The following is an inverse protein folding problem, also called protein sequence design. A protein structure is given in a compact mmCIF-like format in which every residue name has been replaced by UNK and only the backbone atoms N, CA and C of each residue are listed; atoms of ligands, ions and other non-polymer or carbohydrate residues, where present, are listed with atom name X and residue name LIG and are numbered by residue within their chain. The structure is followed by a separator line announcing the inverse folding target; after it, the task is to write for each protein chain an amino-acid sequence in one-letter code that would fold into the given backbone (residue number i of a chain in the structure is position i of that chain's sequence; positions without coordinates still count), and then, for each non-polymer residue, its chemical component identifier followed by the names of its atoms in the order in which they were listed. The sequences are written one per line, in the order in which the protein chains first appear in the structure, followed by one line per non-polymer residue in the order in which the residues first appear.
data_IF_181038991700
#
_entry.id   IF_181038991700
#
_cell.length_a   1.000
_cell.length_b   1.000
_cell.length_c   1.000
_cell.angle_alpha   90.00
_cell.angle_beta   90.00
_cell.angle_gamma   90.00
#
_symmetry.space_group_name_H-M   'P 1'
#
loop_
_entity.id
_entity.type
_entity.pdbx_description
1 polymer ?
#
# COMPACT_ATOMS: atom_id res chain seq x y z
N UNK A 1 -8.22 -18.11 1.42
CA UNK A 1 -9.13 -17.06 1.73
C UNK A 1 -8.52 -15.68 1.96
N UNK A 2 -8.18 -14.97 1.68
CA UNK A 2 -7.76 -13.81 1.97
C UNK A 2 -8.43 -12.80 2.50
N UNK A 3 -8.14 -12.52 3.70
CA UNK A 3 -8.73 -11.50 4.28
C UNK A 3 -9.47 -10.19 4.17
N UNK A 4 -10.87 -9.98 3.76
CA UNK A 4 -11.22 -8.70 3.21
C UNK A 4 -10.86 -7.79 4.27
N UNK A 5 -9.64 -6.93 3.59
CA UNK A 5 -8.85 -5.80 3.99
C UNK A 5 -10.39 -5.13 3.75
N UNK A 6 -10.22 -3.90 4.91
CA UNK A 6 -10.86 -2.81 4.99
C UNK A 6 -10.95 -2.02 4.22
N UNK A 7 -9.43 -2.15 3.21
CA UNK A 7 -8.43 -1.22 2.51
C UNK A 7 -8.60 -1.49 0.81
N UNK A 8 -8.37 -0.47 0.54
CA UNK A 8 -8.14 -0.68 -1.18
C UNK A 8 -6.97 0.52 -1.59
N UNK A 9 -6.12 0.12 -2.76
CA UNK A 9 -5.43 0.91 -2.79
C UNK A 9 -6.02 1.35 -4.87
N UNK A 10 -5.73 2.73 -4.84
CA UNK A 10 -6.02 3.14 -5.96
C UNK A 10 -5.18 3.21 -6.74
N UNK A 11 -4.28 2.98 -7.50
CA UNK A 11 -2.65 3.86 -8.48
C UNK A 11 -3.06 4.23 -9.91
N UNK A 12 -3.04 5.90 -10.13
CA UNK A 12 -3.46 6.64 -11.28
C UNK A 12 -1.88 7.09 -11.45
N UNK A 13 -1.88 6.47 -12.98
CA UNK A 13 -0.33 6.44 -13.32
C UNK A 13 -0.80 6.45 -15.27
N UNK A 14 0.31 6.99 -16.31
CA UNK A 14 0.23 7.37 -16.95
C UNK A 14 0.96 5.75 -17.92
N UNK A 15 1.97 5.63 -16.87
CA UNK A 15 3.01 4.63 -17.43
C UNK A 15 2.28 2.98 -16.29
N UNK A 16 2.71 2.74 -15.24
CA UNK A 16 1.80 1.58 -14.75
C UNK A 16 0.50 1.63 -15.19
N UNK A 17 -0.59 2.54 -15.16
CA UNK A 17 -1.90 2.23 -15.18
C UNK A 17 -2.43 1.77 -16.34
N UNK A 18 -1.90 1.83 -17.37
CA UNK A 18 -1.90 1.97 -19.16
C UNK A 18 -1.95 -0.10 -19.04
N UNK A 19 -2.80 0.11 -19.50
CA UNK A 19 -3.25 -1.85 -19.71
C UNK A 19 -2.28 -2.55 -20.78
N UNK A 20 -1.46 -1.79 -21.66
CA UNK A 20 0.12 -1.96 -22.18
C UNK A 20 1.14 -2.15 -21.62
N UNK A 21 1.30 -1.51 -20.55
CA UNK A 21 2.84 -1.46 -19.98
C UNK A 21 2.50 -2.47 -18.91
N UNK A 22 3.33 -2.97 -18.12
CA UNK A 22 3.27 -3.96 -16.79
C UNK A 22 2.36 -5.42 -17.15
N UNK A 23 2.47 -5.55 -18.22
CA UNK A 23 1.35 -6.38 -19.15
C UNK A 23 1.27 -7.74 -17.67
N UNK A 24 2.92 -8.25 -17.56
CA UNK A 24 3.14 -9.82 -17.15
C UNK A 24 2.80 -9.40 -15.48
N UNK A 25 3.39 -8.51 -14.90
CA UNK A 25 2.93 -8.03 -13.71
C UNK A 25 1.48 -7.90 -13.47
N UNK A 26 0.74 -7.03 -13.68
CA UNK A 26 -0.64 -6.97 -14.00
C UNK A 26 -1.37 -8.64 -13.61
N UNK A 27 -1.40 -9.19 -15.05
CA UNK A 27 -1.73 -10.93 -15.39
C UNK A 27 -1.25 -11.87 -13.95
N UNK A 28 -0.55 -11.70 -13.35
CA UNK A 28 -0.21 -12.46 -12.27
C UNK A 28 -0.74 -12.06 -10.93
N UNK A 29 -0.95 -10.78 -10.65
CA UNK A 29 -2.14 -10.07 -9.55
C UNK A 29 -3.55 -10.58 -10.12
N UNK A 30 -4.37 -10.31 -11.36
CA UNK A 30 -5.11 -10.75 -11.86
C UNK A 30 -5.67 -12.12 -11.80
N UNK A 31 -4.31 -13.08 -11.96
CA UNK A 31 -4.09 -14.57 -11.39
C UNK A 31 -4.60 -14.98 -10.03
N UNK A 32 -3.55 -13.82 -9.13
CA UNK A 32 -4.30 -14.15 -7.35
C UNK A 32 -5.42 -14.39 -7.34
N UNK A 33 -6.68 -13.79 -8.15
CA UNK A 33 -7.74 -13.97 -7.48
C UNK A 33 -8.68 -15.39 -8.12
N UNK A 34 -7.48 -15.89 -9.38
CA UNK A 34 -8.24 -17.55 -9.97
C UNK A 34 -7.28 -18.51 -10.39
N UNK A 35 -7.56 -19.75 -9.86
CA UNK A 35 -6.75 -20.85 -9.54
C UNK A 35 -5.02 -21.36 -10.37
N UNK A 36 -4.38 -20.96 -9.53
CA UNK A 36 -2.66 -20.80 -10.57
C UNK A 36 -2.43 -22.27 -11.44
N UNK A 37 -2.15 -21.79 -12.79
CA UNK A 37 -1.63 -22.50 -13.92
C UNK A 37 0.42 -21.84 -13.23
N UNK A 38 1.49 -22.89 -13.32
CA UNK A 38 2.39 -22.61 -13.12
C UNK A 38 3.33 -21.75 -14.54
N UNK A 39 3.61 -20.15 -14.09
CA UNK A 39 4.28 -19.19 -14.45
C UNK A 39 5.88 -19.55 -14.26
N UNK A 40 6.80 -19.46 -15.70
CA UNK A 40 8.35 -19.27 -15.03
C UNK A 40 8.94 -18.29 -14.33
N UNK A 41 9.45 -18.21 -13.68
CA UNK A 41 9.88 -17.70 -12.15
C UNK A 41 11.32 -16.49 -13.44
N UNK A 42 11.05 -15.40 -13.52
CA UNK A 42 12.12 -14.08 -13.84
C UNK A 42 12.67 -14.06 -12.68
N UNK A 43 13.84 -13.12 -12.87
CA UNK A 43 14.59 -12.54 -12.18
C UNK A 43 13.62 -11.62 -11.10
N UNK A 44 13.08 -11.53 -9.65
CA UNK A 44 12.41 -10.47 -8.99
C UNK A 44 12.80 -9.16 -8.76
N UNK A 45 12.05 -8.31 -9.91
CA UNK A 45 12.10 -6.44 -9.28
C UNK A 45 11.37 -6.53 -8.15
N UNK A 46 12.59 -5.43 -7.79
CA UNK A 46 12.18 -4.98 -5.53
C UNK A 46 10.53 -4.78 -5.89
N UNK A 47 10.16 -3.74 -7.19
CA UNK A 47 9.17 -3.47 -7.55
C UNK A 47 7.75 -4.36 -7.35
N UNK A 48 7.77 -5.74 -8.17
CA UNK A 48 7.06 -7.07 -8.57
C UNK A 48 7.01 -7.72 -7.16
N UNK A 49 8.07 -7.55 -6.62
CA UNK A 49 7.58 -8.35 -5.06
C UNK A 49 6.82 -7.68 -3.77
N UNK A 50 7.31 -5.53 -3.81
CA UNK A 50 6.54 -5.20 -2.75
C UNK A 50 4.85 -4.63 -3.48
N UNK A 51 4.94 -5.15 -4.38
CA UNK A 51 3.49 -5.04 -5.06
C UNK A 51 2.56 -6.34 -5.05
N UNK A 52 3.63 -7.43 -5.00
CA UNK A 52 3.12 -9.17 -4.90
C UNK A 52 2.55 -8.77 -3.52
N UNK A 53 3.46 -8.44 -2.50
CA UNK A 53 3.72 -8.96 -1.12
C UNK A 53 2.33 -7.82 -0.76
N UNK A 54 1.80 -6.57 -0.85
CA UNK A 54 0.68 -5.61 -0.48
C UNK A 54 -0.51 -6.89 -1.19
N UNK A 55 -1.02 -7.14 -2.49
CA UNK A 55 -1.74 -7.77 -2.45
C UNK A 55 -1.85 -9.03 -2.23
N UNK A 56 -0.69 -9.63 -2.06
CA UNK A 56 -1.14 -11.07 -1.09
C UNK A 56 -1.68 -10.72 0.37
N UNK A 57 -0.72 -10.18 1.43
CA UNK A 57 -1.31 -9.77 2.26
C UNK A 57 -2.08 -8.82 3.14
N UNK A 58 -2.29 -7.58 2.16
CA UNK A 58 -2.48 -6.44 3.04
C UNK A 58 -3.94 -5.64 1.52
N UNK A 59 -3.82 -5.44 0.41
CA UNK A 59 -5.19 -4.55 0.03
C UNK A 59 -4.80 -4.84 -1.80
N UNK A 60 -6.34 -5.10 -2.03
CA UNK A 60 -6.22 -5.18 -3.98
C UNK A 60 -5.50 -3.72 -4.18
N UNK A 61 -5.10 -3.63 -5.40
CA UNK A 61 -4.69 -2.51 -6.18
C UNK A 61 -5.06 -2.40 -7.05
N UNK A 62 -5.82 -1.45 -7.57
CA UNK A 62 -6.18 -1.42 -8.93
C UNK A 62 -5.62 0.01 -9.51
N UNK A 63 -5.25 -0.25 -10.67
CA UNK A 63 -4.40 0.60 -11.52
C UNK A 63 -5.34 1.21 -12.79
N UNK A 64 -5.04 2.53 -13.06
CA UNK A 64 -5.77 3.29 -13.84
C UNK A 64 -4.66 4.44 -14.31
N UNK A 65 -4.70 4.54 -15.87
CA UNK A 65 -4.38 5.45 -16.33
C UNK A 65 -5.03 7.09 -16.76
N UNK A 66 -6.40 7.05 -16.32
CA UNK A 66 -7.63 7.80 -16.67
C UNK A 66 -7.93 8.49 -15.05
N UNK A 67 -8.03 9.42 -15.40
CA UNK A 67 -8.76 10.36 -13.99
C UNK A 67 -9.68 10.03 -13.62
N UNK A 68 -10.54 9.73 -14.83
CA UNK A 68 -12.01 10.04 -14.57
C UNK A 68 -12.58 8.49 -14.34
N UNK A 69 -11.66 7.56 -14.64
CA UNK A 69 -11.74 5.93 -13.88
C UNK A 69 -11.12 6.20 -12.60
N UNK A 70 -9.93 6.96 -12.09
CA UNK A 70 -9.33 7.16 -10.93
C UNK A 70 -10.96 7.36 -9.69
N UNK A 71 -11.36 8.81 -10.41
CA UNK A 71 -12.24 9.29 -9.65
C UNK A 71 -13.50 8.31 -9.24
N UNK A 72 -13.88 7.41 -10.58
CA UNK A 72 -15.10 6.76 -10.20
C UNK A 72 -14.42 5.50 -9.28
N UNK A 73 -13.11 5.12 -9.25
CA UNK A 73 -12.81 4.12 -8.62
C UNK A 73 -12.53 4.49 -7.10
N UNK A 74 -12.27 5.45 -6.80
CA UNK A 74 -12.50 6.26 -5.67
C UNK A 74 -14.12 5.83 -4.47
N UNK A 75 -14.77 7.16 -5.35
CA UNK A 75 -15.80 6.96 -5.24
C UNK A 75 -17.05 5.66 -4.86
N UNK A 76 -16.95 4.62 -5.84
CA UNK A 76 -17.00 3.58 -5.80
C UNK A 76 -16.97 2.79 -4.30
N UNK A 77 -15.99 2.79 -4.43
CA UNK A 77 -15.16 1.80 -2.87
C UNK A 77 -15.23 2.61 -1.79
N UNK A 78 -15.11 3.71 -1.63
CA UNK A 78 -15.24 4.65 0.05
C UNK A 78 -16.63 4.02 0.91
N UNK A 79 -17.61 4.16 0.23
CA UNK A 79 -18.97 3.26 1.11
C UNK A 79 -18.54 2.01 2.07
N UNK A 80 -17.62 1.13 1.34
CA UNK A 80 -16.98 0.05 2.05
C UNK A 80 -15.79 -0.31 2.62
N UNK A 81 -14.72 0.70 2.36
CA UNK A 81 -13.28 0.27 2.09
C UNK A 81 -12.48 1.91 2.65
N UNK A 82 -11.43 1.80 3.13
CA UNK A 82 -10.73 2.92 3.48
C UNK A 82 -9.62 2.95 2.03
N UNK A 83 -9.65 3.77 1.45
CA UNK A 83 -8.99 4.18 0.14
C UNK A 83 -7.57 4.83 0.17
N UNK A 84 -6.88 4.24 -0.09
CA UNK A 84 -5.02 4.52 -0.20
C UNK A 84 -4.94 4.58 -1.76
N UNK A 85 -4.63 6.54 -1.88
CA UNK A 85 -4.29 7.10 -3.01
C UNK A 85 -3.26 6.65 -3.80
N UNK A 86 -2.47 6.38 -4.72
CA UNK A 86 -1.05 6.76 -5.50
C UNK A 86 -1.30 7.59 -6.53
N UNK A 87 -0.53 8.30 -6.67
CA UNK A 87 -0.37 9.07 -8.46
C UNK A 87 0.71 9.14 -8.59
N UNK A 88 1.33 9.28 -9.75
CA UNK A 88 2.08 10.14 -10.42
C UNK A 88 1.74 12.02 -10.25
N UNK A 89 2.68 12.43 -10.12
CA UNK A 89 2.74 14.56 -9.53
C UNK A 89 2.17 14.77 -10.57
N UNK A 90 1.91 14.58 -12.18
CA UNK A 90 1.63 15.23 -13.09
C UNK A 90 0.17 15.09 -13.29
N UNK A 91 -0.50 13.74 -12.67
CA UNK A 91 -1.66 13.47 -12.78
C UNK A 91 -2.64 13.60 -11.56
N UNK A 92 -1.72 13.35 -10.33
CA UNK A 92 -2.36 13.80 -8.84
C UNK A 92 -2.43 15.24 -8.96
N UNK A 93 -2.18 16.53 -9.24
CA UNK A 93 -2.20 17.68 -9.36
C UNK A 93 -3.44 17.80 -10.65
N UNK A 94 -3.81 17.05 -11.10
CA UNK A 94 -5.44 17.08 -11.88
C UNK A 94 -6.46 16.83 -11.42
N UNK A 95 -5.98 15.24 -10.90
CA UNK A 95 -7.39 14.64 -9.86
C UNK A 95 -7.19 15.57 -8.33
N UNK A 96 -6.27 15.91 -7.98
CA UNK A 96 -6.21 16.40 -6.54
C UNK A 96 -7.24 17.61 -6.25
N UNK A 97 -7.71 18.52 -7.08
CA UNK A 97 -8.39 19.61 -6.68
C UNK A 97 -10.10 19.05 -7.12
N UNK A 98 -10.61 17.69 -7.87
CA UNK A 98 -11.78 17.19 -8.12
C UNK A 98 -12.19 16.30 -6.45
N UNK A 99 -10.85 15.57 -6.09
CA UNK A 99 -10.90 15.12 -5.08
C UNK A 99 -11.37 15.77 -3.83
N UNK A 100 -10.97 17.24 -3.54
CA UNK A 100 -10.95 17.83 -2.23
C UNK A 100 -12.76 18.31 -2.66
N UNK A 101 -12.99 19.34 -3.77
CA UNK A 101 -13.88 19.59 -4.09
C UNK A 101 -15.13 19.03 -3.56
N UNK A 102 -15.10 17.86 -4.48
CA UNK A 102 -15.70 16.62 -3.81
C UNK A 102 -16.00 15.89 -2.81
N UNK A 103 -15.24 16.49 -1.38
CA UNK A 103 -14.98 16.12 -0.18
C UNK A 103 -14.64 14.33 -0.10
N UNK A 104 -13.71 14.02 -0.63
CA UNK A 104 -13.50 12.69 -0.92
C UNK A 104 -12.39 12.64 0.31
N UNK A 105 -12.73 11.55 1.36
CA UNK A 105 -11.72 11.26 2.17
C UNK A 105 -11.01 9.83 2.11
N UNK A 106 -9.78 10.33 1.74
CA UNK A 106 -8.47 9.16 1.74
C UNK A 106 -7.88 9.33 3.09
N UNK A 107 -7.32 7.81 2.98
CA UNK A 107 -6.95 7.63 4.35
C UNK A 107 -5.39 8.22 4.22
N UNK A 108 -5.15 7.77 3.20
CA UNK A 108 -3.20 8.22 2.51
C UNK A 108 -2.95 8.54 1.21
N UNK A 109 -2.25 9.37 1.10
CA UNK A 109 -2.20 9.97 -0.74
C UNK A 109 -0.56 10.14 -0.66
N UNK A 110 -0.14 8.76 -1.42
CA UNK A 110 1.30 8.74 -2.29
C UNK A 110 1.30 9.39 -3.58
N UNK A 111 2.61 9.98 -3.35
CA UNK A 111 3.00 10.59 -5.09
C UNK A 111 4.19 10.35 -5.13
N UNK A 112 4.35 9.82 -6.75
CA UNK A 112 6.07 9.20 -7.41
C UNK A 112 6.05 10.89 -8.14
N UNK A 113 7.21 11.48 -7.93
CA UNK A 113 7.21 12.83 -8.70
C UNK A 113 8.58 12.32 -9.43
N UNK A 114 9.31 11.82 -9.03
CA UNK A 114 10.61 11.50 -10.19
C UNK A 114 11.37 12.71 -9.84
N UNK A 115 11.10 14.02 -9.51
CA UNK A 115 12.05 14.67 -9.29
C UNK A 115 10.85 15.88 -8.41
N UNK A 116 11.01 15.61 -6.63
CA UNK A 116 10.41 16.25 -5.54
C UNK A 116 10.77 17.74 -5.72
N UNK A 117 11.58 18.25 -5.67
CA UNK A 117 11.58 19.63 -5.73
C UNK A 117 11.01 20.43 -6.37
N UNK A 118 10.98 19.98 -7.80
CA UNK A 118 9.59 20.55 -8.73
C UNK A 118 8.23 20.56 -8.23
N UNK A 119 7.66 19.97 -7.32
CA UNK A 119 6.52 19.57 -7.15
C UNK A 119 6.45 19.83 -5.19
N UNK A 120 7.57 20.58 -4.83
CA UNK A 120 7.40 20.79 -3.42
C UNK A 120 6.34 22.04 -3.20
N UNK A 121 6.38 22.78 -4.04
CA UNK A 121 5.14 23.80 -3.49
C UNK A 121 3.58 23.42 -3.55
N UNK A 122 3.33 22.60 -4.49
CA UNK A 122 1.86 21.87 -4.72
C UNK A 122 2.05 20.66 -3.87
N UNK A 123 2.59 19.77 -3.40
CA UNK A 123 2.98 19.25 -1.70
C UNK A 123 2.49 19.71 -0.77
N UNK A 124 2.88 21.25 -0.55
CA UNK A 124 2.50 21.74 0.36
C UNK A 124 0.78 22.29 0.45
N UNK A 125 0.77 23.02 -0.50
CA UNK A 125 -0.85 23.09 -0.97
C UNK A 125 -1.50 21.89 -0.68
N UNK A 126 -1.55 20.58 -1.00
CA UNK A 126 -2.32 19.86 -0.83
C UNK A 126 -1.77 19.26 1.13
N UNK A 127 -0.98 19.38 1.63
CA UNK A 127 -1.23 19.09 3.08
C UNK A 127 -2.01 20.90 3.93
N UNK A 128 -1.59 21.72 3.05
CA UNK A 128 -2.62 23.02 3.94
C UNK A 128 -4.39 22.83 3.30
N UNK A 129 -4.52 21.99 2.41
CA UNK A 129 -5.86 21.98 1.91
C UNK A 129 -6.24 20.25 3.14
N UNK A 130 -5.71 19.87 4.21
CA UNK A 130 -5.65 18.47 5.00
C UNK A 130 -5.36 17.27 4.43
N UNK A 131 -4.88 17.20 2.75
CA UNK A 131 -4.18 15.84 2.59
C UNK A 131 -3.14 15.42 3.06
N UNK A 132 -3.22 14.09 3.40
CA UNK A 132 -2.12 13.02 4.21
C UNK A 132 -1.42 12.88 3.07
N UNK A 133 -0.43 13.25 2.50
CA UNK A 133 0.19 13.68 1.67
C UNK A 133 2.08 12.75 1.42
N UNK A 134 2.41 11.98 1.59
CA UNK A 134 3.48 11.49 0.82
C UNK A 134 3.65 11.42 -0.21
N UNK A 135 5.52 12.00 -0.37
CA UNK A 135 5.88 12.26 -2.04
C UNK A 135 7.08 11.99 -1.88
N UNK A 136 7.70 10.88 -2.99
CA UNK A 136 8.87 10.03 -2.93
C UNK A 136 9.20 10.69 -4.99
N UNK A 137 10.61 10.50 -4.86
CA UNK A 137 11.37 10.16 -6.51
C UNK A 137 11.75 9.20 -6.88
N UNK A 138 11.21 8.54 -6.12
CA UNK A 138 11.87 6.52 -6.38
C UNK A 138 10.39 5.66 -6.11
N UNK A 139 10.20 4.67 -7.21
CA UNK A 139 8.93 3.96 -7.01
C UNK A 139 9.29 3.00 -6.24
N UNK A 140 10.59 1.98 -5.75
CA UNK A 140 10.80 1.47 -4.81
C UNK A 140 10.67 1.97 -3.37
N UNK A 141 11.07 3.40 -2.77
CA UNK A 141 11.04 4.15 -1.69
C UNK A 141 9.57 4.15 -1.37
N UNK A 142 8.86 4.52 -2.49
CA UNK A 142 6.99 4.72 -2.18
C UNK A 142 6.33 3.37 -1.44
N UNK A 143 7.03 2.63 -2.66
CA UNK A 143 7.01 0.41 -2.02
C UNK A 143 7.13 0.08 -1.00
N UNK A 144 8.16 0.75 -0.42
CA UNK A 144 8.54 -0.06 0.78
C UNK A 144 8.32 0.64 1.74
N UNK A 145 7.69 2.02 1.86
CA UNK A 145 7.30 2.71 2.61
C UNK A 145 5.47 2.52 2.87
N UNK A 146 4.59 2.20 1.77
CA UNK A 146 3.67 1.70 1.85
C UNK A 146 3.54 0.18 2.49
N UNK A 147 4.46 -0.60 2.21
CA UNK A 147 4.63 -1.82 2.66
C UNK A 147 4.83 -1.65 4.57
N UNK A 148 5.43 -0.88 5.20
CA UNK A 148 5.58 -0.74 6.29
C UNK A 148 4.20 0.40 6.99
N UNK A 149 4.07 1.08 6.18
CA UNK A 149 2.38 1.38 6.26
C UNK A 149 1.43 1.09 6.98
N UNK A 150 0.97 -0.40 5.33
CA UNK A 150 -0.04 -1.39 5.28
C UNK A 150 0.61 -2.48 7.05
N UNK A 151 1.57 -2.73 6.73
CA UNK A 151 2.14 -3.87 7.81
C UNK A 151 1.81 -2.83 9.45
N UNK A 152 1.97 -1.54 9.64
CA UNK A 152 1.72 -0.68 11.17
C UNK A 152 -0.05 -0.71 11.32
N UNK A 153 -0.99 -0.92 9.95
CA UNK A 153 -2.29 -0.76 9.96
C UNK A 153 -2.55 -2.12 10.44
N UNK A 154 -2.41 -2.98 10.15
CA UNK A 154 -2.51 -4.30 10.03
C UNK A 154 -2.18 -5.39 11.35
N UNK A 155 -1.08 -4.61 11.99
CA UNK A 155 -0.99 -4.33 13.02
C UNK A 155 -1.78 -3.96 14.17
N UNK A 156 -2.29 -2.88 14.49
CA UNK A 156 -2.97 -2.36 14.87
C UNK A 156 -4.57 -3.05 14.82
N UNK A 157 -4.81 -3.30 13.69
CA UNK A 157 -6.06 -3.51 13.32
C UNK A 157 -6.07 -5.37 14.24
N UNK A 158 -4.91 -6.09 14.01
CA UNK A 158 -4.92 -7.62 14.91
C UNK A 158 -5.14 -7.31 16.26
N UNK A 159 -4.36 -5.87 17.17
CA UNK A 159 -4.38 -6.17 18.64
C UNK A 159 -6.22 -5.25 18.57
N UNK A 160 -6.69 -4.98 17.79
CA UNK A 160 -8.22 -4.44 18.48
C UNK A 160 -9.11 -5.67 18.32
N UNK A 161 -8.44 -6.81 16.92
CA UNK A 161 -9.17 -8.22 17.54
C UNK A 161 -9.10 -8.89 18.71
N UNK A 162 -7.54 -9.11 19.15
CA UNK A 162 -7.07 -9.44 20.07
C UNK A 162 -8.01 -9.04 21.79
N UNK A 163 -7.82 -7.72 21.29
CA UNK A 163 -8.65 -7.17 22.84
C UNK A 163 -9.90 -7.47 22.60
N UNK A 164 -10.12 -7.99 21.46
CA UNK A 164 -12.38 -8.05 21.66
C UNK A 164 -12.22 -9.68 21.64
N UNK A 165 -11.01 -10.54 22.13
CA UNK A 165 -11.08 -11.97 22.28
C UNK A 165 -11.23 -12.80 21.26
N UNK A 166 -10.90 -11.97 20.07
CA UNK A 166 -10.49 -12.86 18.65
C UNK A 166 -9.33 -13.20 18.00
N UNK A 167 -8.71 -13.94 19.00
CA UNK A 167 -7.01 -14.21 18.60
C UNK A 167 -7.08 -14.86 17.37
N UNK A 168 -7.76 -15.92 17.03
CA UNK A 168 -7.46 -16.23 15.28
C UNK A 168 -7.63 -15.43 14.58
N UNK A 169 -8.79 -14.63 13.94
CA UNK A 169 -8.56 -12.88 12.82
C UNK A 169 -6.92 -12.41 13.50
N UNK A 170 -6.86 -12.23 14.58
CA UNK A 170 -5.64 -10.74 15.22
C UNK A 170 -4.18 -11.56 14.45
N UNK A 171 -4.50 -13.57 14.74
CA UNK A 171 -3.29 -14.27 14.06
C UNK A 171 -2.65 -13.65 13.13
N UNK A 172 -3.63 -13.92 11.80
CA UNK A 172 -3.44 -13.70 10.71
C UNK A 172 -3.06 -12.45 10.25
N UNK A 173 -4.17 -11.11 10.84
CA UNK A 173 -3.33 -9.78 10.60
C UNK A 173 -1.59 -9.70 11.50
N UNK A 174 -1.03 -9.75 12.09
CA UNK A 174 0.16 -9.98 12.55
C UNK A 174 0.69 -10.69 11.79
N UNK A 175 0.58 -12.04 11.46
CA UNK A 175 1.44 -12.95 10.29
C UNK A 175 1.30 -12.18 9.25
N UNK A 176 0.63 -11.09 8.39
CA UNK A 176 0.55 -10.93 7.08
C UNK A 176 1.11 -8.86 7.41
N UNK A 177 1.45 -8.78 8.81
CA UNK A 177 1.18 -7.61 9.28
C UNK A 177 3.20 -8.02 9.27
N UNK A 178 3.81 -9.11 9.78
CA UNK A 178 4.93 -9.80 9.63
C UNK A 178 5.46 -9.64 8.01
N UNK A 179 4.94 -10.45 7.25
CA UNK A 179 5.30 -10.96 5.90
C UNK A 179 5.41 -9.30 5.04
N UNK A 180 4.46 -8.33 5.24
CA UNK A 180 5.07 -7.14 4.85
C UNK A 180 6.17 -6.10 5.44
N UNK A 181 6.60 -6.88 6.97
CA UNK A 181 7.77 -5.58 7.54
C UNK A 181 8.76 -6.75 6.97
N UNK A 182 9.20 -7.78 6.30
CA UNK A 182 9.97 -8.56 6.38
C UNK A 182 10.59 -8.22 4.94
N UNK A 183 9.23 -8.32 3.82
CA UNK A 183 9.48 -8.18 2.49
C UNK A 183 10.13 -6.36 2.15
N UNK A 184 9.75 -4.95 2.91
CA UNK A 184 9.85 -3.94 2.81
C UNK A 184 11.46 -4.24 3.19
N UNK A 185 11.94 -4.63 4.46
CA UNK A 185 13.06 -5.04 5.10
C UNK A 185 14.17 -5.64 4.13
N UNK A 186 13.50 -6.31 3.14
CA UNK A 186 14.40 -6.84 2.27
C UNK A 186 15.61 -5.39 1.75
N UNK A 187 14.49 -4.85 0.86
CA UNK A 187 14.78 -3.45 -0.17
C UNK A 187 14.89 -2.27 0.89
N UNK A 188 15.20 -1.88 2.39
CA UNK A 188 15.18 -1.25 2.99
C UNK A 188 16.50 -0.74 3.35
N UNK A 189 17.69 -1.73 2.79
CA UNK A 189 19.31 -1.74 2.82
C UNK A 189 19.33 -0.62 1.78
N UNK A 190 19.06 -0.55 0.94
CA UNK A 190 19.37 0.71 -0.26
C UNK A 190 18.64 1.95 -0.23
N UNK A 191 17.88 2.70 0.91
CA UNK A 191 17.59 3.95 1.25
C UNK A 191 18.76 4.28 1.91
N UNK A 192 19.37 5.85 1.52
CA UNK A 192 20.75 6.59 2.63
C UNK A 192 20.27 7.17 4.09
N UNK A 193 20.64 7.47 4.92
CA UNK A 193 21.01 7.55 6.17
C UNK A 193 20.02 8.96 6.56
N UNK A 194 19.29 9.26 5.59
CA UNK A 194 18.13 10.47 5.59
C UNK A 194 16.39 9.94 5.87
N UNK A 195 16.71 8.30 5.80
CA UNK A 195 15.44 8.32 6.26
C UNK A 195 15.05 8.14 7.69
N UNK A 196 14.10 9.36 7.81
CA UNK A 196 13.95 9.54 9.24
C UNK A 196 12.74 8.49 10.09
N UNK A 197 12.18 7.32 9.07
CA UNK A 197 11.31 6.52 9.60
C UNK A 197 11.97 5.03 9.91
N UNK A 198 11.61 4.84 11.40
CA UNK A 198 12.23 3.78 12.12
C UNK A 198 12.52 2.45 11.05
N UNK A 199 13.25 1.53 11.26
CA UNK A 199 13.82 0.56 10.02
C UNK A 199 13.05 -0.50 10.39
N UNK A 200 12.66 -1.31 9.85
CA UNK A 200 12.31 -2.90 9.75
C UNK A 200 12.65 -3.42 10.90
N UNK A 201 13.52 -3.62 11.26
CA UNK A 201 14.58 -4.06 12.49
C UNK A 201 14.28 -3.79 13.31
N UNK A 202 13.62 -2.51 14.06
CA UNK A 202 12.85 -2.02 15.76
C UNK A 202 11.21 -3.08 15.63
N UNK A 203 10.66 -3.26 14.18
CA UNK A 203 9.35 -3.85 14.41
C UNK A 203 8.93 -5.47 14.56
N UNK A 204 9.88 -6.37 13.98
CA UNK A 204 10.05 -7.59 13.92
C UNK A 204 9.93 -8.17 15.24
N UNK A 205 10.46 -7.86 16.10
CA UNK A 205 10.47 -8.62 17.91
C UNK A 205 8.60 -8.24 18.33
N UNK A 206 8.30 -7.01 18.18
CA UNK A 206 6.99 -6.41 18.67
C UNK A 206 5.83 -7.49 17.88
N UNK A 207 6.36 -7.62 16.35
CA UNK A 207 4.78 -8.31 15.75
C UNK A 207 5.42 -10.23 16.28
N UNK A 208 6.33 -10.50 16.09
CA UNK A 208 6.61 -11.65 16.78
C UNK A 208 6.05 -11.65 18.16
N UNK A 209 6.26 -10.82 19.25
CA UNK A 209 5.66 -11.19 20.78
C UNK A 209 4.26 -10.70 20.40
N UNK A 210 3.58 -10.48 19.24
CA UNK A 210 2.20 -10.54 19.10
C UNK A 210 1.79 -11.41 18.87
N UNK A 211 1.94 -12.22 17.75
CA UNK A 211 1.81 -14.09 17.19
C UNK A 211 2.10 -14.55 18.42
N UNK A 212 2.79 -14.49 18.94
CA UNK A 212 2.53 -16.01 20.08
C UNK A 212 1.90 -15.50 21.21
N UNK A 213 1.31 -14.14 22.09
CA UNK A 213 0.49 -13.90 22.54
C UNK A 213 -1.06 -14.43 21.86
N UNK A 214 -1.24 -13.83 20.33
CA UNK A 214 -2.46 -14.50 19.86
C UNK A 214 -2.55 -15.89 20.14
N UNK A 215 -1.53 -16.90 19.60
CA UNK A 215 -1.21 -18.45 19.79
C UNK A 215 -1.78 -18.94 21.24
N UNK A 216 -1.26 -17.94 21.88
CA UNK A 216 -1.31 -18.53 23.37
C UNK A 216 -3.20 -18.29 23.87
N UNK A 217 -3.41 -16.81 23.44
CA UNK A 217 -5.36 -16.57 23.77
C UNK A 217 -5.87 -18.21 23.21
N UNK A 218 -5.53 -18.79 22.30
CA UNK A 218 -6.03 -19.84 21.37
C UNK A 218 -6.32 -21.11 22.11
N UNK A 219 -5.81 -21.14 23.04
CA UNK A 219 -5.39 -22.82 23.86
C UNK A 219 -6.62 -22.32 25.19
#
# INVERSE_FOLDING_TARGET
MALESGYIIIWLDAHIGSKDNCRQMKTEFKVGLEEIAAVPQMPHDPIDDLICAICEHSAPILFTDSQEEALKLIENNMSSRKVIFISSATLGRQIVPQIIEKELQLESYYVFCGNMEAHRDWGIECINDGLNIQMFDHETTLLIRLCRDMSNILKEDGKVLLNANKPEPALKYFEFALALADTAGKYDTLTGPNDTHRPSTEYRPILLSLIEKARRAMK
#
